data_IF_262981826349
#
_entry.id   IF_262981826349
#
_cell.length_a   1.000
_cell.length_b   1.000
_cell.length_c   1.000
_cell.angle_alpha   90.00
_cell.angle_beta   90.00
_cell.angle_gamma   90.00
#
_symmetry.space_group_name_H-M   'P 1'
#
loop_
_entity.id
_entity.type
_entity.pdbx_description
1 polymer ?
#
# COMPACT_ATOMS: atom_id res chain seq x y z
N UNK A 1 9.20 49.28 15.53
CA UNK A 1 9.46 48.76 14.12
C UNK A 1 11.34 48.92 13.93
N UNK A 2 11.88 47.84 13.94
CA UNK A 2 13.05 48.45 13.35
C UNK A 2 13.29 49.48 12.06
N UNK A 3 13.85 50.48 11.93
CA UNK A 3 13.56 51.53 10.53
C UNK A 3 14.28 51.01 9.69
N UNK A 4 13.56 50.60 8.48
CA UNK A 4 14.21 49.33 7.47
C UNK A 4 13.48 48.56 7.22
N UNK A 5 12.88 47.78 7.89
CA UNK A 5 12.26 46.61 7.35
C UNK A 5 10.70 46.72 8.13
N UNK A 6 10.41 45.65 6.65
CA UNK A 6 8.99 45.70 6.74
C UNK A 6 8.61 43.98 7.61
N UNK A 7 7.54 44.07 8.75
CA UNK A 7 6.96 42.96 9.05
C UNK A 7 5.51 42.57 8.80
N UNK A 8 5.42 40.87 8.71
CA UNK A 8 4.09 40.36 8.15
C UNK A 8 4.02 39.13 9.01
N UNK A 9 2.24 39.12 9.77
CA UNK A 9 2.21 37.64 10.56
C UNK A 9 1.37 37.03 10.18
N UNK A 10 1.39 35.89 9.78
CA UNK A 10 0.48 34.85 9.45
C UNK A 10 0.29 33.63 9.74
N UNK A 11 -0.82 33.02 10.42
CA UNK A 11 -1.13 31.89 10.72
C UNK A 11 -0.46 30.46 9.77
N UNK A 12 0.44 29.48 10.67
CA UNK A 12 0.83 28.46 9.85
C UNK A 12 -0.65 27.74 9.19
N UNK A 13 -0.72 27.43 8.01
CA UNK A 13 -2.02 26.78 7.26
C UNK A 13 -1.02 25.40 6.71
N UNK A 14 -0.13 25.08 6.56
CA UNK A 14 0.97 24.37 5.33
C UNK A 14 1.53 23.16 6.41
N UNK A 15 2.16 22.33 6.09
CA UNK A 15 3.09 21.84 6.41
C UNK A 15 4.48 21.69 5.36
N UNK A 16 5.21 22.44 6.23
CA UNK A 16 6.25 22.68 5.75
C UNK A 16 7.97 21.44 6.19
N UNK A 17 7.79 21.06 7.46
CA UNK A 17 8.59 20.18 7.64
C UNK A 17 8.11 18.99 8.64
N UNK A 18 8.52 17.84 8.56
CA UNK A 18 8.09 16.50 9.00
C UNK A 18 8.13 16.92 10.67
N UNK A 19 8.90 17.35 11.28
CA UNK A 19 9.62 17.81 12.84
C UNK A 19 8.18 18.90 13.21
N UNK A 20 7.73 19.73 12.70
CA UNK A 20 6.46 20.61 13.29
C UNK A 20 5.31 20.24 12.70
N UNK A 21 4.52 20.68 13.84
CA UNK A 21 3.25 20.48 13.67
C UNK A 21 2.41 21.91 12.72
N UNK A 22 1.35 21.58 12.14
CA UNK A 22 0.63 22.79 11.22
C UNK A 22 -0.03 24.03 12.46
N UNK A 23 0.04 24.26 13.48
CA UNK A 23 0.09 24.72 14.17
C UNK A 23 0.29 25.78 14.66
N UNK A 24 0.84 27.12 14.67
CA UNK A 24 1.59 28.03 14.93
C UNK A 24 1.22 29.23 14.23
N UNK A 25 2.38 30.48 14.08
CA UNK A 25 2.67 31.49 13.56
C UNK A 25 4.13 31.42 12.82
N UNK A 26 3.75 32.36 11.46
CA UNK A 26 4.66 32.62 10.95
C UNK A 26 5.20 34.22 11.02
N UNK A 27 6.45 34.78 11.61
CA UNK A 27 6.69 36.24 10.84
C UNK A 27 7.90 36.22 10.34
N UNK A 28 7.32 37.36 8.87
CA UNK A 28 8.27 37.40 8.30
C UNK A 28 8.67 38.90 7.79
N UNK A 29 10.06 39.13 8.32
CA UNK A 29 11.09 40.19 7.99
C UNK A 29 11.53 40.37 6.85
N UNK A 30 11.12 41.28 6.45
CA UNK A 30 11.84 42.28 5.10
C UNK A 30 12.73 43.42 5.26
N UNK A 31 14.09 43.52 4.63
CA UNK A 31 14.50 44.62 4.68
C UNK A 31 14.21 45.30 3.69
N UNK A 32 14.35 46.83 3.56
CA UNK A 32 13.58 47.70 2.87
C UNK A 32 14.86 48.31 1.51
N UNK A 33 15.72 47.49 1.69
CA UNK A 33 16.89 47.52 0.98
C UNK A 33 16.95 46.74 -0.44
N UNK A 34 16.74 47.23 -1.63
CA UNK A 34 16.62 46.26 -2.59
C UNK A 34 17.74 45.91 -3.40
N UNK A 35 18.99 46.53 -3.09
CA UNK A 35 20.15 46.26 -3.15
C UNK A 35 20.66 45.03 -2.24
N UNK A 36 20.73 44.75 -1.16
CA UNK A 36 20.71 43.64 -0.28
C UNK A 36 19.36 43.07 0.45
N UNK A 37 18.50 42.38 -0.46
CA UNK A 37 17.50 42.02 -0.02
C UNK A 37 18.05 40.66 1.81
N UNK A 38 17.59 41.24 2.87
CA UNK A 38 16.96 40.10 3.96
C UNK A 38 15.54 39.89 4.11
N UNK A 39 15.61 39.16 4.38
CA UNK A 39 14.13 38.01 4.79
C UNK A 39 14.63 36.73 5.43
N UNK A 40 13.80 37.34 7.31
CA UNK A 40 13.78 36.60 7.99
C UNK A 40 12.55 35.94 8.19
N UNK A 41 12.27 34.42 8.62
CA UNK A 41 11.22 33.66 8.79
C UNK A 41 11.54 33.26 10.19
N UNK A 42 10.62 33.54 11.33
CA UNK A 42 10.41 33.21 12.61
C UNK A 42 9.23 32.09 12.33
N UNK A 43 9.20 31.26 13.15
CA UNK A 43 8.46 30.38 13.64
C UNK A 43 7.81 30.46 14.85
N UNK A 44 6.50 30.41 15.72
CA UNK A 44 6.09 30.55 16.79
C UNK A 44 5.05 29.39 17.13
N UNK A 45 5.29 28.78 18.42
CA UNK A 45 3.98 27.43 18.75
C UNK A 45 4.00 28.54 19.83
N UNK A 46 2.25 29.19 20.16
CA UNK A 46 1.76 29.97 21.13
C UNK A 46 2.77 30.90 21.36
N UNK A 47 3.39 31.45 22.46
CA UNK A 47 4.35 32.42 22.63
C UNK A 47 5.89 31.77 22.79
N UNK A 48 5.95 30.65 22.29
CA UNK A 48 7.76 29.91 22.20
C UNK A 48 8.29 30.22 20.63
N UNK A 49 8.84 30.58 20.71
CA UNK A 49 10.17 30.98 19.28
C UNK A 49 10.78 29.05 18.93
N UNK A 50 10.17 28.75 18.25
CA UNK A 50 10.74 27.16 17.83
C UNK A 50 11.93 27.35 16.69
N UNK A 51 11.97 28.39 15.51
CA UNK A 51 13.03 28.23 14.52
C UNK A 51 13.39 29.66 14.08
N UNK A 52 14.31 30.15 13.62
CA UNK A 52 14.27 31.01 12.45
C UNK A 52 15.05 30.21 11.11
N UNK A 53 14.90 31.26 10.20
CA UNK A 53 15.45 30.93 9.11
C UNK A 53 15.95 32.38 7.96
N UNK A 54 17.46 32.90 7.78
CA UNK A 54 17.76 34.08 7.07
C UNK A 54 17.98 33.79 5.88
N UNK A 55 17.49 34.56 4.71
CA UNK A 55 17.70 34.76 3.45
C UNK A 55 18.53 35.67 3.18
N UNK A 56 19.88 35.97 2.80
CA UNK A 56 20.61 37.32 2.53
C UNK A 56 21.00 36.77 0.82
N UNK A 57 20.29 38.05 0.24
CA UNK A 57 20.92 37.88 -1.46
C UNK A 57 21.20 39.44 -1.63
N UNK A 58 22.19 39.57 -2.42
CA UNK A 58 22.76 40.89 -3.14
C UNK A 58 22.50 40.76 -4.64
N UNK A 59 21.28 41.51 -4.98
CA UNK A 59 21.36 42.56 -6.47
C UNK A 59 22.71 42.60 -6.96
N UNK A 60 22.85 41.76 -8.36
CA UNK A 60 23.56 42.06 -9.56
C UNK A 60 23.20 42.19 -10.69
N UNK A 61 23.97 43.15 -11.43
CA UNK A 61 23.58 43.19 -13.04
C UNK A 61 23.53 42.26 -13.35
N UNK A 62 22.26 42.07 -14.45
CA UNK A 62 22.75 40.38 -15.02
C UNK A 62 23.34 41.04 -16.48
N UNK A 63 24.41 40.00 -17.00
CA UNK A 63 25.18 40.06 -18.30
C UNK A 63 25.13 38.41 -18.44
N UNK A 64 25.37 38.31 -19.87
CA UNK A 64 25.54 36.99 -20.42
C UNK A 64 26.66 35.73 -19.94
N UNK A 65 27.66 36.63 -19.18
CA UNK A 65 28.78 35.54 -18.75
C UNK A 65 28.15 35.43 -17.20
N UNK A 66 27.55 36.26 -16.55
CA UNK A 66 26.38 35.89 -15.43
C UNK A 66 25.34 35.19 -15.32
N UNK A 67 24.58 35.30 -16.20
CA UNK A 67 23.70 33.69 -16.82
C UNK A 67 24.31 32.82 -17.45
N UNK A 68 25.49 32.84 -18.02
CA UNK A 68 26.18 31.45 -17.79
C UNK A 68 26.38 30.51 -17.03
N UNK A 69 27.40 31.41 -15.86
CA UNK A 69 27.77 31.17 -14.83
C UNK A 69 27.02 30.48 -13.26
N UNK A 70 25.20 31.25 -13.55
CA UNK A 70 24.20 31.02 -12.93
C UNK A 70 23.72 29.43 -13.72
N UNK A 71 23.48 29.81 -14.51
CA UNK A 71 22.64 28.32 -15.18
C UNK A 71 23.73 27.36 -14.65
N UNK A 72 25.29 26.85 -15.02
CA UNK A 72 26.09 26.14 -14.22
C UNK A 72 25.64 25.77 -12.96
N UNK A 73 25.91 26.73 -11.76
CA UNK A 73 26.07 26.26 -10.50
C UNK A 73 24.21 26.26 -10.28
N UNK A 74 23.13 26.46 -10.74
CA UNK A 74 21.85 26.04 -10.97
C UNK A 74 21.58 24.28 -11.15
N UNK A 75 22.35 24.08 -11.94
CA UNK A 75 22.51 22.29 -12.35
C UNK A 75 22.92 21.49 -10.86
N UNK A 76 23.82 21.94 -10.57
CA UNK A 76 25.04 22.23 -9.21
C UNK A 76 24.24 21.82 -7.97
N UNK A 77 23.28 22.75 -8.03
CA UNK A 77 22.56 22.89 -6.82
C UNK A 77 21.35 22.50 -6.85
N UNK A 78 20.89 22.06 -8.18
CA UNK A 78 19.61 21.38 -8.33
C UNK A 78 19.99 19.86 -7.58
N UNK A 79 21.32 19.09 -8.27
CA UNK A 79 21.82 17.91 -7.99
C UNK A 79 22.35 17.61 -6.74
N UNK A 80 22.63 18.74 -5.73
CA UNK A 80 23.12 18.61 -4.11
C UNK A 80 21.88 19.05 -3.61
N UNK A 81 20.56 19.68 -3.78
CA UNK A 81 19.53 20.41 -2.62
C UNK A 81 19.07 19.56 -1.97
N UNK A 82 18.57 18.09 -2.60
CA UNK A 82 17.95 16.89 -2.21
C UNK A 82 18.88 15.80 -1.16
N UNK A 83 20.31 15.57 -1.97
CA UNK A 83 20.91 15.11 -0.41
C UNK A 83 20.93 15.78 0.72
N UNK A 84 21.35 17.11 0.28
CA UNK A 84 21.24 17.82 1.64
C UNK A 84 20.22 18.04 2.44
N UNK A 85 18.93 18.07 2.21
CA UNK A 85 17.52 18.28 2.98
C UNK A 85 18.02 16.66 3.39
N UNK A 86 18.17 15.73 2.73
CA UNK A 86 17.94 14.38 3.47
C UNK A 86 18.93 13.84 4.68
N UNK A 87 20.42 14.49 4.21
CA UNK A 87 21.27 14.83 5.37
C UNK A 87 20.39 15.38 6.75
N UNK A 88 19.96 16.39 5.94
CA UNK A 88 19.73 17.65 7.98
C UNK A 88 18.46 16.79 8.01
N UNK A 89 17.70 15.93 7.23
CA UNK A 89 16.58 15.37 8.25
C UNK A 89 16.59 13.98 8.60
N UNK A 90 17.79 13.67 8.65
CA UNK A 90 18.73 12.46 8.83
C UNK A 90 18.95 13.26 10.65
N UNK A 91 20.08 13.76 10.36
CA UNK A 91 20.43 14.68 11.59
C UNK A 91 19.18 15.53 12.66
N UNK A 92 18.08 15.85 11.96
CA UNK A 92 17.26 16.30 12.84
C UNK A 92 16.47 15.06 13.65
N UNK A 93 15.83 13.80 12.91
CA UNK A 93 15.39 12.81 13.57
C UNK A 93 16.82 11.96 14.64
N UNK A 94 17.58 11.63 14.27
CA UNK A 94 18.66 10.88 14.45
C UNK A 94 19.72 11.45 15.83
N UNK A 95 20.00 12.72 15.42
CA UNK A 95 20.92 13.37 16.69
C UNK A 95 20.33 14.30 17.35
N UNK A 96 18.96 15.12 16.90
CA UNK A 96 18.17 15.80 17.86
C UNK A 96 16.76 15.36 18.07
N UNK A 97 16.37 14.00 17.67
CA UNK A 97 15.11 13.21 18.51
C UNK A 97 14.40 13.50 18.24
N UNK A 98 14.21 14.65 17.13
CA UNK A 98 12.84 15.34 16.78
C UNK A 98 11.58 14.61 16.58
N UNK A 99 10.49 14.58 17.08
CA UNK A 99 9.25 14.00 16.61
C UNK A 99 9.01 13.79 15.35
N UNK A 100 8.51 13.00 14.56
CA UNK A 100 8.02 12.98 12.94
C UNK A 100 6.64 12.97 13.07
N UNK A 101 5.97 13.98 12.16
CA UNK A 101 4.41 14.48 12.08
C UNK A 101 4.34 14.16 10.63
N UNK A 102 2.78 13.21 10.34
CA UNK A 102 1.93 12.71 9.24
C UNK A 102 1.77 13.99 8.53
N UNK A 103 2.06 14.08 7.31
CA UNK A 103 1.54 15.28 6.69
C UNK A 103 0.11 14.86 6.67
N UNK A 104 -0.78 16.04 7.11
CA UNK A 104 -1.44 16.26 7.45
C UNK A 104 -2.84 16.95 6.29
N UNK A 105 -2.31 16.65 5.11
CA UNK A 105 -2.56 17.57 3.64
C UNK A 105 -2.65 18.71 3.71
N UNK A 106 -3.82 19.46 2.60
CA UNK A 106 -3.25 21.19 2.66
C UNK A 106 -5.15 21.57 3.34
N UNK A 107 -4.37 22.35 4.56
CA UNK A 107 -6.13 22.82 5.34
C UNK A 107 -6.22 24.31 4.77
N UNK A 108 -5.71 24.59 3.73
CA UNK A 108 -6.31 25.95 3.20
C UNK A 108 -6.97 25.76 1.72
N UNK A 109 -8.54 26.06 1.65
CA UNK A 109 -8.75 26.29 0.14
C UNK A 109 -8.24 27.12 -0.53
N UNK A 110 -7.09 27.86 -0.84
CA UNK A 110 -6.32 29.01 -1.14
C UNK A 110 -4.99 27.86 -1.83
N UNK A 111 -4.36 26.73 -1.44
CA UNK A 111 -3.57 26.08 -1.67
C UNK A 111 -3.86 25.94 -3.39
N UNK A 112 -2.74 26.77 -3.98
CA UNK A 112 -2.16 26.45 -5.49
C UNK A 112 -2.27 24.76 -5.61
N UNK A 113 -3.23 24.25 -6.18
CA UNK A 113 -3.22 22.62 -6.57
C UNK A 113 -2.85 23.53 -8.48
N UNK A 114 -1.70 22.71 -8.89
CA UNK A 114 -1.35 23.13 -10.12
C UNK A 114 -3.13 22.67 -11.22
N UNK A 115 -3.16 23.29 -11.73
CA UNK A 115 -4.23 23.41 -12.48
C UNK A 115 -3.71 23.13 -14.00
N UNK A 116 -2.59 23.16 -14.29
CA UNK A 116 -1.77 23.17 -15.70
C UNK A 116 -1.01 21.69 -15.48
N UNK A 117 -0.59 21.00 -16.21
CA UNK A 117 0.59 20.00 -16.43
C UNK A 117 1.61 20.69 -16.69
N UNK A 118 3.01 20.00 -15.91
CA UNK A 118 4.05 20.30 -16.24
C UNK A 118 4.68 19.52 -17.52
N UNK A 119 6.33 19.69 -18.21
CA UNK A 119 6.41 18.62 -19.40
C UNK A 119 6.23 17.56 -18.89
N UNK A 120 7.00 16.78 -17.79
CA UNK A 120 6.95 15.42 -17.44
C UNK A 120 5.01 14.90 -17.03
N UNK A 121 4.16 15.72 -16.67
CA UNK A 121 2.87 15.08 -16.87
C UNK A 121 2.45 15.17 -18.23
N UNK A 122 3.18 16.08 -19.05
CA UNK A 122 2.61 16.21 -20.71
C UNK A 122 2.74 14.79 -21.50
N UNK A 123 4.20 14.71 -20.89
CA UNK A 123 4.73 13.51 -21.38
C UNK A 123 4.00 12.00 -20.85
N UNK A 124 3.95 11.98 -19.81
CA UNK A 124 3.30 10.79 -19.39
C UNK A 124 1.47 10.82 -20.14
N UNK A 125 0.94 11.80 -20.42
CA UNK A 125 -0.51 12.00 -20.56
C UNK A 125 0.03 11.56 -22.45
N UNK A 126 0.94 12.31 -22.85
CA UNK A 126 1.11 11.64 -24.48
C UNK A 126 1.41 9.79 -24.53
N UNK A 127 2.03 9.56 -23.52
CA UNK A 127 2.59 7.62 -24.14
C UNK A 127 1.32 7.20 -23.42
N UNK A 128 0.44 7.41 -22.48
CA UNK A 128 -0.75 7.11 -21.94
C UNK A 128 -1.78 7.23 -23.08
N UNK A 129 -1.80 8.33 -23.71
CA UNK A 129 -2.79 8.31 -24.85
C UNK A 129 -2.44 7.37 -25.64
N UNK A 130 -1.37 6.67 -26.50
CA UNK A 130 -1.16 5.75 -27.10
C UNK A 130 -1.58 4.26 -27.14
N UNK A 131 -1.58 4.17 -25.15
CA UNK A 131 -1.58 2.96 -24.78
C UNK A 131 -3.85 2.92 -24.83
N UNK A 132 -4.55 4.49 -24.54
CA UNK A 132 -5.37 3.78 -23.78
C UNK A 132 -6.41 4.12 -25.51
N UNK A 133 -5.61 4.81 -26.53
CA UNK A 133 -6.39 4.66 -28.00
C UNK A 133 -6.79 3.42 -28.18
N UNK A 134 -6.40 2.28 -27.62
CA UNK A 134 -6.45 0.97 -28.07
C UNK A 134 -7.54 0.30 -27.37
N UNK A 135 -8.12 0.99 -26.31
CA UNK A 135 -10.03 1.05 -26.04
C UNK A 135 -10.55 0.60 -27.12
N UNK A 136 -11.16 -0.71 -27.51
CA UNK A 136 -12.78 -0.63 -28.01
C UNK A 136 -13.68 -1.04 -27.91
N UNK A 137 -13.57 -1.63 -26.77
CA UNK A 137 -14.74 -2.14 -25.84
C UNK A 137 -15.12 -1.36 -24.24
N UNK A 138 -16.65 -0.82 -24.76
CA UNK A 138 -16.96 0.24 -23.60
C UNK A 138 -16.33 1.61 -24.18
N UNK A 139 -16.80 2.09 -22.85
CA UNK A 139 -15.49 4.09 -23.00
C UNK A 139 -15.33 4.26 -22.20
N UNK A 140 -14.50 5.39 -22.55
CA UNK A 140 -13.81 5.48 -20.70
C UNK A 140 -13.61 7.27 -21.00
N UNK A 141 -13.50 8.01 -20.15
CA UNK A 141 -13.18 9.47 -20.01
C UNK A 141 -12.55 9.82 -19.43
N UNK A 142 -11.44 10.58 -19.35
CA UNK A 142 -10.85 11.26 -18.35
C UNK A 142 -10.94 12.98 -18.36
N UNK A 143 -11.79 13.23 -17.49
CA UNK A 143 -11.25 14.96 -17.18
C UNK A 143 -10.12 14.81 -16.41
N UNK A 144 -9.71 16.02 -17.05
CA UNK A 144 -8.52 16.94 -16.35
C UNK A 144 -8.64 17.98 -15.64
N UNK A 145 -7.51 18.65 -14.25
CA UNK A 145 -8.05 19.78 -13.65
C UNK A 145 -7.74 20.86 -14.49
N UNK A 146 -7.09 21.01 -15.45
CA UNK A 146 -7.76 22.21 -16.07
C UNK A 146 -8.83 22.08 -16.93
N UNK A 147 -9.57 21.27 -17.01
CA UNK A 147 -11.05 20.71 -17.64
C UNK A 147 -10.91 20.24 -18.78
N UNK A 148 -9.71 20.27 -19.57
CA UNK A 148 -9.54 18.88 -20.55
C UNK A 148 -10.44 17.75 -20.55
N UNK A 149 -11.14 17.18 -21.64
CA UNK A 149 -11.84 15.68 -21.81
C UNK A 149 -10.75 14.90 -22.47
N UNK A 150 -10.50 13.95 -22.25
CA UNK A 150 -9.70 12.87 -22.64
C UNK A 150 -10.86 11.48 -23.07
N UNK A 151 -11.08 11.29 -24.35
CA UNK A 151 -12.11 10.07 -24.34
C UNK A 151 -11.53 9.02 -25.27
N UNK A 152 -11.58 7.53 -24.59
CA UNK A 152 -11.55 6.45 -25.92
C UNK A 152 -12.46 5.81 -25.46
N UNK A 153 -12.61 4.56 -26.68
CA UNK A 153 -13.70 3.84 -26.90
C UNK A 153 -14.83 4.22 -27.72
N UNK A 154 -16.15 3.61 -27.15
CA UNK A 154 -17.35 3.99 -27.59
C UNK A 154 -17.84 5.23 -26.66
N UNK A 155 -17.89 6.61 -26.79
CA UNK A 155 -18.60 7.18 -26.04
C UNK A 155 -19.97 7.02 -25.56
N UNK A 156 -20.47 6.45 -26.48
CA UNK A 156 -21.99 6.12 -26.78
C UNK A 156 -22.27 4.68 -25.94
N UNK A 157 -21.59 3.92 -25.40
CA UNK A 157 -21.46 2.96 -25.20
C UNK A 157 -22.64 2.73 -23.76
N UNK A 158 -23.11 1.92 -23.47
CA UNK A 158 -23.92 1.88 -22.22
C UNK A 158 -22.80 1.66 -20.72
N UNK A 159 -22.02 1.08 -20.87
CA UNK A 159 -20.90 1.56 -19.99
C UNK A 159 -19.98 2.21 -20.68
N UNK A 160 -20.01 3.48 -19.98
CA UNK A 160 -18.77 5.12 -20.02
C UNK A 160 -18.30 4.36 -18.79
N UNK A 161 -17.20 4.70 -18.18
CA UNK A 161 -16.27 4.90 -17.12
C UNK A 161 -15.67 6.66 -17.44
N UNK A 162 -15.67 7.17 -15.99
CA UNK A 162 -15.61 8.33 -16.05
C UNK A 162 -14.19 8.28 -14.62
N UNK A 163 -13.18 8.85 -15.28
CA UNK A 163 -12.27 9.18 -14.43
C UNK A 163 -11.83 10.98 -13.92
N UNK A 164 -12.20 11.50 -12.38
CA UNK A 164 -12.13 12.52 -12.49
C UNK A 164 -10.83 12.85 -12.29
N UNK A 165 -9.54 13.40 -12.51
CA UNK A 165 -8.18 13.22 -12.42
C UNK A 165 -8.43 15.11 -11.26
N UNK A 166 -8.11 14.52 -10.11
CA UNK A 166 -7.46 15.55 -9.12
C UNK A 166 -6.43 16.59 -8.72
N UNK A 167 -5.42 15.69 -9.30
CA UNK A 167 -3.32 16.26 -9.52
C UNK A 167 -3.00 15.12 -10.62
N UNK A 168 -2.19 15.78 -11.54
CA UNK A 168 -1.63 15.60 -12.68
C UNK A 168 -0.83 14.55 -12.23
N UNK A 169 -0.13 14.28 -10.86
CA UNK A 169 0.84 13.37 -10.78
C UNK A 169 -0.32 11.71 -11.05
N UNK A 170 -1.43 11.54 -10.74
CA UNK A 170 -2.34 10.45 -11.31
C UNK A 170 -1.65 9.69 -12.69
N UNK A 171 -1.27 10.66 -13.47
CA UNK A 171 -0.48 10.25 -15.24
C UNK A 171 0.84 9.79 -14.91
N UNK A 172 1.10 10.15 -13.77
CA UNK A 172 2.92 9.62 -13.71
C UNK A 172 3.06 8.68 -13.02
N UNK A 173 1.96 8.06 -11.85
CA UNK A 173 1.56 6.67 -11.52
C UNK A 173 1.23 5.71 -12.45
N UNK A 174 0.33 6.15 -13.48
CA UNK A 174 0.16 5.27 -13.89
C UNK A 174 0.65 4.85 -14.99
N UNK A 175 1.45 5.50 -15.43
CA UNK A 175 3.37 5.30 -16.27
C UNK A 175 3.91 3.98 -15.65
N UNK A 176 4.41 5.16 -14.61
CA UNK A 176 5.43 3.84 -13.59
C UNK A 176 4.73 2.82 -12.89
N UNK A 177 3.87 2.50 -12.92
CA UNK A 177 3.36 1.51 -11.82
C UNK A 177 2.22 0.64 -12.73
N UNK A 178 1.73 1.42 -13.59
CA UNK A 178 0.52 0.58 -13.99
C UNK A 178 -0.63 0.68 -13.09
N UNK A 179 -1.35 -1.28 -13.21
CA UNK A 179 -2.59 -0.94 -12.51
C UNK A 179 -2.27 -0.37 -10.95
N UNK A 180 -1.01 -1.27 -10.28
CA UNK A 180 -0.89 -0.61 -9.22
C UNK A 180 -0.56 1.32 -8.72
N UNK A 181 -0.03 1.35 -10.14
CA UNK A 181 -0.17 3.34 -10.00
C UNK A 181 -1.52 3.79 -10.29
N UNK A 182 -2.54 2.90 -10.74
CA UNK A 182 -3.88 3.68 -10.56
C UNK A 182 -4.56 3.34 -9.05
N UNK A 183 -4.50 2.19 -8.42
CA UNK A 183 -4.90 2.06 -6.98
C UNK A 183 -3.94 3.62 -6.00
N UNK A 184 -2.35 3.17 -6.27
CA UNK A 184 -1.81 4.44 -5.39
C UNK A 184 -1.85 5.64 -5.96
N UNK A 185 -2.77 5.77 -6.55
CA UNK A 185 -3.61 7.39 -7.39
C UNK A 185 -4.73 7.27 -6.60
N UNK A 186 -5.18 6.73 -7.06
CA UNK A 186 -6.66 6.52 -6.05
C UNK A 186 -6.49 6.59 -4.10
N UNK A 187 -6.00 6.24 -3.63
CA UNK A 187 -6.02 5.91 -2.50
C UNK A 187 -5.05 7.61 -1.99
N UNK A 188 -4.53 7.82 -2.65
CA UNK A 188 -3.91 9.19 -2.76
C UNK A 188 -4.98 10.49 -3.13
N UNK A 189 -6.17 10.00 -3.57
CA UNK A 189 -7.11 10.91 -3.80
C UNK A 189 -6.46 11.97 -5.27
N UNK A 190 -5.43 11.24 -6.36
CA UNK A 190 -5.09 12.06 -7.00
C UNK A 190 -6.30 12.14 -8.23
N UNK A 191 -7.15 10.99 -8.01
CA UNK A 191 -8.23 10.89 -9.10
C UNK A 191 -9.45 10.49 -8.16
N UNK A 192 -10.81 10.52 -8.82
CA UNK A 192 -12.13 9.76 -8.42
C UNK A 192 -12.98 9.45 -9.52
N UNK A 193 -13.87 8.36 -9.26
CA UNK A 193 -14.88 8.59 -10.21
C UNK A 193 -16.00 8.06 -9.60
N UNK A 194 -17.33 8.40 -10.31
CA UNK A 194 -18.81 8.00 -9.69
C UNK A 194 -19.08 6.53 -9.74
N UNK A 195 -18.32 5.17 -10.64
CA UNK A 195 -18.22 4.26 -10.14
C UNK A 195 -16.70 3.21 -10.68
N UNK A 196 -16.14 2.85 -9.40
CA UNK A 196 -15.40 2.19 -9.62
C UNK A 196 -15.53 0.61 -10.06
N UNK A 197 -16.52 0.26 -10.45
CA UNK A 197 -16.96 -1.24 -11.06
C UNK A 197 -16.73 -0.99 -12.28
N UNK A 198 -17.39 0.33 -13.26
CA UNK A 198 -16.94 0.63 -14.51
C UNK A 198 -16.14 0.58 -14.77
N UNK A 199 -15.05 1.69 -13.86
CA UNK A 199 -13.94 1.73 -14.82
C UNK A 199 -13.04 0.45 -14.30
N UNK A 200 -13.34 -0.63 -13.54
CA UNK A 200 -12.57 -1.90 -13.71
C UNK A 200 -13.43 -2.84 -14.55
N UNK A 201 -14.49 -2.80 -15.07
CA UNK A 201 -15.24 -3.46 -16.13
C UNK A 201 -14.72 -3.00 -17.57
N UNK A 202 -14.28 -1.86 -18.18
CA UNK A 202 -13.42 -0.87 -19.09
C UNK A 202 -11.61 -1.57 -19.40
N UNK A 203 -11.22 -2.09 -18.14
CA UNK A 203 -9.79 -2.04 -17.82
C UNK A 203 -9.85 -3.52 -18.34
N UNK A 204 -10.99 -4.75 -17.89
CA UNK A 204 -10.97 -6.15 -17.79
C UNK A 204 -11.61 -6.85 -19.48
N UNK A 205 -12.55 -5.64 -19.69
CA UNK A 205 -13.21 -5.60 -21.14
C UNK A 205 -11.59 -5.56 -22.34
N UNK A 206 -10.84 -5.16 -21.99
CA UNK A 206 -10.16 -4.54 -22.83
C UNK A 206 -8.67 -4.57 -22.50
N UNK A 207 -8.37 -5.90 -22.32
CA UNK A 207 -6.99 -6.64 -20.91
C UNK A 207 -6.25 -7.24 -22.13
N UNK A 208 -6.90 -7.95 -23.28
CA UNK A 208 -6.53 -8.60 -24.02
C UNK A 208 -5.28 -7.41 -24.97
N UNK A 209 -5.99 -6.41 -25.45
CA UNK A 209 -5.22 -5.15 -26.09
C UNK A 209 -4.56 -4.51 -25.54
N UNK A 210 -4.49 -4.50 -24.11
CA UNK A 210 -4.15 -3.53 -23.41
C UNK A 210 -2.61 -4.11 -23.00
N UNK A 211 -2.66 -5.57 -23.26
CA UNK A 211 -1.31 -6.39 -22.42
C UNK A 211 -0.20 -6.47 -23.84
N UNK A 212 -0.78 -5.88 -25.18
CA UNK A 212 0.13 -6.02 -26.11
C UNK A 212 1.20 -4.93 -26.35
N UNK A 213 1.49 -4.27 -25.28
CA UNK A 213 2.10 -3.01 -25.67
C UNK A 213 3.24 -3.53 -24.60
N UNK A 214 4.44 -3.54 -25.11
CA UNK A 214 5.99 -4.15 -24.75
C UNK A 214 6.34 -2.67 -23.98
N UNK A 215 6.30 -2.06 -24.48
CA UNK A 215 7.40 -0.91 -23.29
C UNK A 215 7.08 -0.35 -22.32
N UNK A 216 5.83 -0.21 -21.67
CA UNK A 216 4.78 -0.47 -20.56
C UNK A 216 5.24 -1.29 -19.45
N UNK A 217 5.18 -2.51 -19.92
CA UNK A 217 5.18 -3.45 -19.26
C UNK A 217 6.81 -4.13 -18.57
N UNK A 218 7.64 -3.91 -19.83
CA UNK A 218 9.13 -3.84 -19.42
C UNK A 218 9.79 -2.98 -18.40
N UNK A 219 9.14 -1.90 -18.13
CA UNK A 219 9.69 -0.63 -17.31
C UNK A 219 9.09 -0.97 -15.89
N UNK A 220 7.27 -1.35 -16.26
CA UNK A 220 7.41 -1.63 -14.70
C UNK A 220 7.78 -3.12 -14.44
N UNK A 221 7.71 -3.91 -14.91
CA UNK A 221 8.53 -5.39 -14.57
C UNK A 221 9.89 -5.05 -13.66
N UNK A 222 10.78 -3.94 -14.58
CA UNK A 222 12.16 -4.01 -14.29
C UNK A 222 12.10 -3.22 -12.73
N UNK A 223 11.14 -2.13 -12.50
CA UNK A 223 11.12 -1.47 -11.20
C UNK A 223 10.33 -2.64 -10.21
N UNK A 224 9.57 -3.60 -10.74
CA UNK A 224 8.92 -4.44 -9.48
C UNK A 224 9.84 -5.37 -9.48
N UNK A 225 10.84 -6.12 -10.19
CA UNK A 225 11.55 -6.87 -10.26
C UNK A 225 12.86 -6.78 -9.29
N UNK A 226 12.95 -5.31 -9.05
CA UNK A 226 13.87 -4.93 -8.06
C UNK A 226 13.47 -4.56 -6.76
N UNK A 227 12.15 -3.98 -6.43
CA UNK A 227 11.15 -4.05 -5.23
C UNK A 227 11.10 -5.57 -4.75
N UNK A 228 10.79 -6.79 -5.66
CA UNK A 228 10.39 -8.14 -5.49
C UNK A 228 11.58 -8.64 -4.59
N UNK A 229 12.67 -8.56 -5.09
CA UNK A 229 14.27 -8.14 -4.82
C UNK A 229 14.40 -8.02 -3.55
N UNK A 230 14.35 -6.76 -2.66
CA UNK A 230 14.19 -6.43 -1.77
C UNK A 230 12.67 -6.53 -0.95
N UNK A 231 12.14 -7.45 -1.02
CA UNK A 231 11.35 -7.82 0.06
C UNK A 231 11.47 -9.26 -0.03
N UNK A 232 12.30 -10.17 -0.07
CA UNK A 232 12.63 -11.34 0.27
C UNK A 232 12.12 -12.06 1.77
N UNK A 233 11.28 -13.08 1.60
CA UNK A 233 10.34 -13.42 2.45
C UNK A 233 11.44 -14.65 3.76
N UNK A 234 12.51 -13.75 4.49
CA UNK A 234 13.68 -14.59 5.13
C UNK A 234 12.56 -14.24 6.49
N UNK A 235 12.89 -15.79 7.71
CA UNK A 235 11.86 -15.93 9.28
C UNK A 235 11.51 -14.18 9.80
N UNK A 236 12.62 -13.17 9.28
CA UNK A 236 12.55 -11.83 10.14
C UNK A 236 11.72 -10.72 9.82
N UNK A 237 11.53 -11.43 8.22
CA UNK A 237 10.57 -10.25 7.53
C UNK A 237 9.02 -10.84 7.42
N UNK A 238 8.77 -12.23 7.22
CA UNK A 238 7.71 -13.09 7.16
C UNK A 238 6.84 -12.55 8.33
N UNK A 239 7.39 -12.60 9.76
CA UNK A 239 5.94 -11.46 10.83
C UNK A 239 5.46 -10.14 10.07
N UNK A 240 6.80 -9.36 9.74
CA UNK A 240 6.53 -8.31 9.23
C UNK A 240 5.41 -8.01 7.86
N UNK A 241 5.82 -8.67 6.99
CA UNK A 241 5.08 -8.84 5.57
C UNK A 241 3.55 -9.69 5.85
N UNK A 242 3.16 -10.07 7.15
CA UNK A 242 2.14 -10.80 7.68
C UNK A 242 1.40 -9.70 8.39
N UNK A 243 2.06 -9.28 9.54
CA UNK A 243 1.28 -8.30 10.21
C UNK A 243 0.95 -7.40 9.50
N UNK A 244 1.86 -6.54 8.55
CA UNK A 244 0.97 -5.40 7.46
C UNK A 244 -0.02 -5.99 6.68
N UNK A 245 -0.52 -7.40 6.32
CA UNK A 245 -1.16 -7.64 5.68
C UNK A 245 -3.01 -7.51 6.64
N UNK A 246 -2.30 -8.08 8.13
CA UNK A 246 -3.58 -8.85 8.51
C UNK A 246 -4.31 -7.42 9.44
N UNK A 247 -3.07 -6.29 9.61
CA UNK A 247 -2.74 -5.27 10.21
C UNK A 247 -3.91 -3.87 9.69
N UNK A 248 -4.84 -4.32 8.85
CA UNK A 248 -6.15 -4.11 8.46
C UNK A 248 -7.29 -3.84 9.65
N UNK A 249 -7.32 -4.94 10.46
CA UNK A 249 -8.18 -5.34 11.81
C UNK A 249 -9.19 -6.11 11.43
N UNK A 250 -9.80 -7.16 12.15
CA UNK A 250 -10.45 -8.03 12.51
C UNK A 250 -11.91 -6.97 11.58
N UNK A 251 -12.21 -6.11 11.91
CA UNK A 251 -13.42 -5.52 11.73
C UNK A 251 -13.55 -4.83 10.44
N UNK A 252 -12.88 -4.78 9.69
CA UNK A 252 -12.46 -4.98 7.97
C UNK A 252 -12.63 -6.54 7.34
N UNK A 253 -12.58 -7.39 7.90
CA UNK A 253 -12.33 -8.98 7.13
C UNK A 253 -13.97 -9.24 7.75
N UNK A 254 -14.54 -8.85 8.55
CA UNK A 254 -16.06 -8.54 8.71
C UNK A 254 -17.15 -7.97 8.09
N UNK A 255 -16.75 -7.49 7.51
CA UNK A 255 -17.17 -6.21 6.08
C UNK A 255 -17.77 -7.29 4.84
N UNK A 256 -16.81 -8.75 4.61
CA UNK A 256 -17.09 -9.44 3.22
C UNK A 256 -16.56 -10.65 3.69
N UNK A 257 -16.22 -11.37 4.69
CA UNK A 257 -16.00 -12.54 4.63
C UNK A 257 -17.27 -13.22 5.35
N UNK A 258 -17.59 -14.71 5.84
CA UNK A 258 -18.42 -15.49 5.88
C UNK A 258 -18.26 -15.26 7.74
N UNK A 259 -19.50 -15.79 8.60
CA UNK A 259 -19.29 -15.68 9.92
C UNK A 259 -17.93 -16.39 10.89
N UNK A 260 -17.36 -17.55 10.23
CA UNK A 260 -16.47 -18.49 10.56
C UNK A 260 -15.11 -17.44 9.88
N UNK A 261 -15.03 -16.12 9.28
CA UNK A 261 -13.42 -15.47 8.76
C UNK A 261 -13.06 -16.44 8.07
N UNK A 262 -13.71 -17.39 7.12
CA UNK A 262 -12.41 -17.81 6.40
C UNK A 262 -12.40 -17.15 4.92
N UNK A 263 -10.60 -17.15 5.04
CA UNK A 263 -10.30 -15.74 4.22
C UNK A 263 -9.71 -16.69 2.61
N UNK A 264 -10.06 -17.67 2.15
CA UNK A 264 -9.93 -18.49 1.00
C UNK A 264 -11.02 -19.03 0.23
N UNK A 265 -10.78 -18.91 -0.77
CA UNK A 265 -12.03 -19.84 -1.91
C UNK A 265 -13.15 -20.98 -1.46
N UNK A 266 -14.04 -20.42 -1.60
CA UNK A 266 -15.46 -21.26 -1.15
C UNK A 266 -15.78 -22.58 -2.23
N UNK A 267 -16.17 -23.16 -2.10
CA UNK A 267 -16.97 -24.82 -2.93
C UNK A 267 -18.26 -24.17 -3.12
N UNK A 268 -18.96 -23.62 -3.90
CA UNK A 268 -20.45 -23.98 -3.93
C UNK A 268 -21.06 -25.02 -4.54
N UNK A 269 -22.25 -25.69 -3.91
CA UNK A 269 -22.66 -26.64 -4.04
C UNK A 269 -24.11 -26.20 -5.27
N UNK A 270 -24.43 -25.09 -5.20
CA UNK A 270 -25.43 -24.60 -6.68
C UNK A 270 -24.82 -23.00 -5.71
N UNK A 271 -25.44 -22.40 -7.09
CA UNK A 271 -25.11 -20.91 -7.23
C UNK A 271 -25.79 -19.99 -6.28
N UNK A 272 -27.38 -20.78 -5.26
CA UNK A 272 -28.09 -20.20 -4.10
C UNK A 272 -27.54 -20.58 -3.13
N UNK A 273 -26.32 -21.05 -3.05
CA UNK A 273 -25.98 -20.94 -1.46
C UNK A 273 -25.34 -20.30 -1.10
N UNK A 274 -24.81 -19.76 0.34
CA UNK A 274 -24.82 -18.95 1.23
C UNK A 274 -23.18 -19.33 1.18
N UNK A 275 -22.36 -17.79 0.99
CA UNK A 275 -21.25 -18.19 1.20
C UNK A 275 -20.76 -18.99 2.99
N UNK A 276 -21.28 -18.94 3.81
CA UNK A 276 -21.00 -19.35 5.05
C UNK A 276 -21.20 -20.88 4.50
N UNK A 277 -22.28 -21.70 3.71
CA UNK A 277 -22.47 -23.09 3.35
C UNK A 277 -20.92 -23.54 2.48
N UNK A 278 -21.15 -22.51 1.56
CA UNK A 278 -19.88 -23.03 0.63
C UNK A 278 -18.71 -23.30 1.11
N UNK A 279 -18.25 -22.65 2.24
CA UNK A 279 -16.79 -22.42 2.91
C UNK A 279 -16.79 -23.98 4.20
N UNK A 280 -18.14 -23.94 4.56
CA UNK A 280 -18.00 -25.40 5.23
C UNK A 280 -18.29 -26.81 4.05
N UNK A 281 -18.55 -26.54 2.86
CA UNK A 281 -18.14 -27.67 1.64
C UNK A 281 -16.87 -28.03 1.74
N UNK A 282 -16.14 -26.51 1.82
CA UNK A 282 -14.48 -26.45 0.94
C UNK A 282 -13.57 -27.51 2.11
N UNK A 283 -14.48 -27.06 3.69
CA UNK A 283 -13.47 -27.53 4.80
C UNK A 283 -14.00 -28.87 4.53
N UNK A 284 -15.23 -29.54 4.34
CA UNK A 284 -15.30 -30.75 4.45
C UNK A 284 -14.60 -31.53 3.55
N UNK A 285 -14.87 -31.02 2.20
CA UNK A 285 -13.88 -31.50 1.26
C UNK A 285 -12.47 -31.61 1.23
N UNK A 286 -12.16 -30.75 2.13
CA UNK A 286 -10.55 -31.05 2.60
C UNK A 286 -10.10 -31.85 3.74
N UNK A 287 -10.98 -31.72 4.80
CA UNK A 287 -10.71 -33.12 5.53
C UNK A 287 -10.90 -34.79 5.21
N UNK A 288 -11.97 -34.87 3.96
CA UNK A 288 -12.11 -35.73 3.22
C UNK A 288 -11.18 -35.82 2.60
N UNK A 289 -10.24 -35.19 1.63
CA UNK A 289 -9.60 -35.45 0.73
C UNK A 289 -8.60 -35.84 1.62
N UNK A 290 -8.08 -35.53 2.72
CA UNK A 290 -6.94 -35.99 4.08
C UNK A 290 -7.38 -36.90 4.03
N UNK A 291 -8.65 -37.80 4.57
CA UNK A 291 -9.06 -38.88 4.84
C UNK A 291 -8.96 -38.85 6.91
N UNK A 292 -9.22 -37.75 7.10
CA UNK A 292 -8.87 -37.39 8.18
C UNK A 292 -9.52 -38.46 8.90
N UNK A 293 -9.30 -39.14 9.99
CA UNK A 293 -10.41 -40.04 11.12
C UNK A 293 -10.33 -39.32 12.66
N UNK A 294 -11.03 -39.60 13.74
CA UNK A 294 -11.03 -38.90 14.94
C UNK A 294 -9.69 -39.66 16.04
N UNK A 295 -9.29 -40.80 15.28
CA UNK A 295 -7.77 -40.97 16.31
C UNK A 295 -5.92 -40.07 15.55
N UNK A 296 -6.74 -39.41 14.43
CA UNK A 296 -5.85 -39.08 14.00
C UNK A 296 -5.13 -37.25 15.21
N UNK A 297 -3.79 -37.64 14.94
CA UNK A 297 -3.30 -36.05 15.02
C UNK A 297 -2.81 -34.90 13.77
N UNK A 298 -3.92 -33.94 13.66
CA UNK A 298 -3.49 -33.31 12.57
C UNK A 298 -2.72 -31.44 12.78
N UNK A 299 -1.90 -31.19 11.46
CA UNK A 299 -1.38 -30.17 11.36
C UNK A 299 -1.75 -29.25 10.64
N UNK A 300 -2.12 -28.14 11.15
CA UNK A 300 -2.93 -26.93 10.21
C UNK A 300 -2.20 -26.03 10.01
N UNK A 301 -1.50 -25.91 8.67
CA UNK A 301 -0.62 -24.39 8.53
C UNK A 301 -0.95 -23.41 7.94
N UNK A 302 -1.74 -22.36 8.99
CA UNK A 302 -2.26 -20.97 8.34
C UNK A 302 -3.77 -21.35 9.42
N UNK A 303 -3.87 -20.57 10.66
CA UNK A 303 -4.99 -21.18 11.23
C UNK A 303 -6.22 -20.46 10.79
N UNK A 304 -5.47 -19.15 9.94
CA UNK A 304 -6.69 -18.12 9.66
C UNK A 304 -7.42 -17.71 11.07
N UNK A 305 -8.63 -17.56 11.09
CA UNK A 305 -9.28 -17.56 12.67
C UNK A 305 -10.01 -18.52 12.91
N UNK A 306 -9.56 -19.97 12.68
CA UNK A 306 -9.78 -21.08 13.69
C UNK A 306 -10.61 -21.86 12.42
N UNK A 307 -11.23 -21.79 11.38
CA UNK A 307 -12.69 -22.79 11.21
C UNK A 307 -12.37 -24.18 10.49
N UNK A 308 -11.15 -24.49 10.35
CA UNK A 308 -10.63 -25.29 9.94
C UNK A 308 -10.40 -26.51 11.22
N UNK A 309 -9.84 -26.03 11.96
CA UNK A 309 -9.33 -26.61 13.38
C UNK A 309 -10.52 -26.62 14.26
N UNK A 310 -11.42 -25.97 14.26
CA UNK A 310 -12.64 -25.82 15.41
C UNK A 310 -13.58 -27.09 14.43
N UNK A 311 -14.35 -26.85 13.57
CA UNK A 311 -14.80 -27.63 12.16
C UNK A 311 -14.40 -28.98 12.58
N UNK A 312 -12.98 -29.65 12.41
CA UNK A 312 -12.44 -30.89 12.51
C UNK A 312 -12.95 -31.33 13.75
N UNK A 313 -12.18 -30.69 14.82
CA UNK A 313 -12.43 -31.04 16.32
C UNK A 313 -13.73 -31.19 16.72
N UNK A 314 -14.99 -30.58 16.21
CA UNK A 314 -16.34 -30.46 16.82
C UNK A 314 -17.09 -31.88 16.28
N UNK A 315 -16.59 -31.65 14.93
CA UNK A 315 -16.98 -32.59 13.97
C UNK A 315 -16.65 -33.71 14.24
N UNK A 316 -15.66 -34.10 13.55
CA UNK A 316 -14.89 -35.64 13.59
C UNK A 316 -14.28 -35.97 14.91
N UNK A 317 -14.26 -34.79 15.79
CA UNK A 317 -13.22 -35.24 17.60
C UNK A 317 -11.92 -35.67 17.50
N UNK A 318 -11.41 -35.45 16.42
CA UNK A 318 -9.71 -35.56 16.02
C UNK A 318 -9.03 -34.53 16.68
N UNK A 319 -7.44 -34.74 16.87
CA UNK A 319 -6.82 -33.37 17.86
C UNK A 319 -6.17 -32.68 16.54
N UNK A 320 -6.49 -31.69 16.56
CA UNK A 320 -5.74 -30.45 15.55
C UNK A 320 -4.67 -29.52 16.57
N UNK A 321 -3.33 -29.28 16.09
CA UNK A 321 -2.09 -28.25 16.14
C UNK A 321 -2.50 -27.93 14.66
N UNK A 322 -2.93 -26.27 15.69
CA UNK A 322 -2.84 -24.87 14.12
C UNK A 322 -1.67 -23.78 14.55
N UNK A 323 -1.21 -23.49 13.73
CA UNK A 323 -0.09 -22.54 13.31
C UNK A 323 -0.35 -21.44 12.60
N UNK A 324 -0.03 -20.25 13.43
CA UNK A 324 -0.25 -18.63 12.48
C UNK A 324 1.51 -18.20 13.37
N UNK A 325 1.36 -17.22 12.17
CA UNK A 325 2.60 -16.14 12.65
C UNK A 325 1.46 -14.22 13.39
N UNK A 326 0.43 -14.55 12.37
CA UNK A 326 -0.45 -13.29 13.21
C UNK A 326 -1.05 -13.00 14.57
N UNK A 327 -0.49 -12.22 15.49
CA UNK A 327 -1.12 -12.34 16.84
C UNK A 327 -2.76 -12.00 17.06
N UNK A 328 -3.10 -11.19 15.87
CA UNK A 328 -4.59 -11.08 16.20
C UNK A 328 -5.08 -12.78 15.67
N UNK A 329 -4.75 -13.49 14.84
CA UNK A 329 -5.66 -14.95 14.46
C UNK A 329 -5.09 -16.03 15.91
N UNK A 330 -4.14 -15.40 16.26
CA UNK A 330 -3.86 -16.50 17.36
C UNK A 330 -4.89 -16.15 18.54
N UNK A 331 -4.83 -14.76 18.81
CA UNK A 331 -5.54 -14.41 20.08
C UNK A 331 -7.37 -15.19 19.69
N UNK A 332 -7.58 -14.67 18.95
CA UNK A 332 -9.02 -14.95 18.58
C UNK A 332 -9.51 -16.28 18.32
N UNK A 333 -8.47 -16.98 17.68
CA UNK A 333 -8.18 -18.49 17.73
C UNK A 333 -8.57 -19.23 19.02
N UNK A 334 -7.53 -18.51 19.78
CA UNK A 334 -7.66 -19.09 21.39
C UNK A 334 -8.87 -18.96 22.03
N UNK A 335 -9.25 -17.46 21.98
CA UNK A 335 -10.79 -17.12 22.67
C UNK A 335 -11.78 -18.25 22.03
N UNK A 336 -11.70 -18.74 21.22
CA UNK A 336 -12.82 -19.12 20.67
C UNK A 336 -12.45 -20.92 21.15
N UNK A 337 -11.13 -21.09 20.85
CA UNK A 337 -10.83 -22.63 22.24
C UNK A 337 -11.79 -22.53 23.12
N UNK A 338 -11.44 -21.83 23.97
CA UNK A 338 -11.75 -21.72 25.46
C UNK A 338 -13.44 -21.23 25.40
N UNK A 339 -14.06 -20.76 24.32
CA UNK A 339 -15.28 -20.56 24.71
C UNK A 339 -16.18 -21.41 24.27
N UNK A 340 -15.56 -22.35 23.58
CA UNK A 340 -16.07 -23.71 22.97
C UNK A 340 -15.97 -24.94 23.89
N UNK A 341 -14.87 -24.58 25.02
CA UNK A 341 -14.34 -25.96 25.35
C UNK A 341 -13.97 -27.31 24.59
N UNK A 342 -12.84 -26.78 23.32
CA UNK A 342 -12.41 -27.52 22.44
C UNK A 342 -10.87 -27.76 22.79
N UNK A 343 -10.00 -27.17 24.18
CA UNK A 343 -8.85 -27.11 24.82
C UNK A 343 -8.17 -28.08 24.70
N UNK A 344 -8.85 -29.25 25.41
CA UNK A 344 -8.32 -31.06 24.87
C UNK A 344 -8.19 -31.29 23.22
N UNK A 345 -8.85 -30.57 22.22
CA UNK A 345 -8.75 -31.10 20.87
C UNK A 345 -8.06 -30.34 20.29
N UNK A 346 -7.63 -28.93 20.15
CA UNK A 346 -7.10 -27.85 19.84
C UNK A 346 -6.26 -27.23 20.66
N UNK A 347 -5.03 -26.96 19.70
CA UNK A 347 -3.61 -26.35 20.37
C UNK A 347 -3.44 -25.32 18.98
N UNK A 348 -3.46 -23.91 19.25
CA UNK A 348 -3.09 -22.98 18.49
C UNK A 348 -1.50 -22.71 19.02
N UNK A 349 -1.09 -22.75 18.11
CA UNK A 349 0.20 -21.94 18.25
C UNK A 349 0.96 -20.57 17.48
N UNK A 350 1.42 -19.54 17.98
CA UNK A 350 1.88 -18.39 17.88
C UNK A 350 3.78 -18.59 17.45
N UNK A 351 3.62 -19.34 15.74
CA UNK A 351 5.12 -19.09 15.63
C UNK A 351 4.79 -19.74 14.12
N UNK A 352 6.50 -19.63 13.20
CA UNK A 352 6.42 -19.64 12.08
C UNK A 352 6.38 -21.57 11.85
N UNK A 353 6.09 -22.32 10.60
CA UNK A 353 5.74 -23.22 10.19
C UNK A 353 6.83 -24.23 10.15
N UNK A 354 8.17 -23.16 10.22
CA UNK A 354 9.38 -23.82 9.86
C UNK A 354 10.30 -24.12 10.87
N UNK A 355 9.81 -23.92 12.64
CA UNK A 355 9.99 -24.00 13.30
C UNK A 355 9.21 -25.50 14.41
N UNK A 356 8.19 -25.77 13.76
CA UNK A 356 7.77 -26.83 14.26
C UNK A 356 8.48 -27.93 15.01
N UNK A 357 8.38 -28.39 15.11
CA UNK A 357 8.54 -29.98 15.39
C UNK A 357 7.42 -31.13 15.75
N UNK A 358 7.65 -32.55 15.99
CA UNK A 358 6.40 -33.72 16.08
C UNK A 358 6.24 -34.33 14.62
N UNK A 359 5.48 -35.32 14.59
CA UNK A 359 4.50 -36.39 13.54
C UNK A 359 3.16 -36.31 13.76
N UNK A 360 2.91 -35.70 12.85
CA UNK A 360 1.24 -36.12 12.54
C UNK A 360 0.89 -36.81 11.50
N UNK A 361 -0.35 -37.52 11.68
CA UNK A 361 -1.22 -38.44 10.62
C UNK A 361 -1.44 -37.64 9.32
N UNK A 362 -1.61 -36.50 9.58
CA UNK A 362 -2.26 -35.75 8.70
C UNK A 362 -2.04 -33.90 8.61
N UNK A 363 -1.58 -32.76 7.52
CA UNK A 363 -1.00 -32.06 7.27
C UNK A 363 -2.40 -31.49 6.31
N UNK A 364 -2.65 -30.20 6.80
CA UNK A 364 -4.00 -29.55 5.92
C UNK A 364 -3.06 -28.15 5.80
N UNK A 365 -2.84 -27.24 4.72
CA UNK A 365 -2.93 -25.88 4.70
C UNK A 365 -3.44 -25.52 2.78
N UNK A 366 -4.45 -24.77 3.73
CA UNK A 366 -5.54 -24.00 2.21
C UNK A 366 -5.23 -22.30 2.48
N UNK A 367 -4.94 -22.36 1.32
CA UNK A 367 -4.19 -20.89 0.42
C UNK A 367 -2.87 -20.42 1.29
N UNK A 368 -1.58 -20.89 1.51
CA UNK A 368 -0.87 -20.79 2.57
C UNK A 368 -0.07 -20.92 1.22
N UNK A 369 0.24 -21.76 0.34
CA UNK A 369 1.52 -21.50 -0.63
C UNK A 369 1.80 -20.37 -1.60
N UNK A 370 1.30 -19.13 -1.70
CA UNK A 370 1.04 -17.70 -2.16
C UNK A 370 1.72 -17.11 -0.88
N UNK A 371 1.68 -17.38 0.42
CA UNK A 371 2.28 -16.18 1.26
C UNK A 371 3.78 -16.76 1.60
N UNK A 372 4.28 -18.37 0.76
CA UNK A 372 5.56 -18.88 1.12
C UNK A 372 6.47 -18.58 0.40
N UNK A 373 5.97 -17.78 -0.77
CA UNK A 373 6.86 -17.71 -1.59
C UNK A 373 7.74 -18.22 -3.03
N UNK A 374 7.94 -18.82 -4.18
CA UNK A 374 8.76 -19.35 -4.63
C UNK A 374 9.73 -19.98 -4.24
N UNK A 375 10.44 -19.01 -3.91
CA UNK A 375 12.17 -19.57 -3.60
C UNK A 375 12.12 -20.15 -2.37
N UNK A 376 10.84 -20.70 -1.62
CA UNK A 376 11.09 -21.47 -0.38
C UNK A 376 9.86 -22.76 -0.30
N UNK A 377 9.34 -22.95 -1.72
CA UNK A 377 8.16 -23.81 -1.53
C UNK A 377 9.39 -25.13 -1.48
N UNK A 378 10.06 -25.18 -1.74
CA UNK A 378 11.22 -26.62 -1.45
C UNK A 378 11.41 -26.96 -0.07
N UNK A 379 11.67 -25.64 0.85
CA UNK A 379 11.48 -25.92 2.33
C UNK A 379 10.39 -26.25 2.57
N UNK A 380 9.46 -25.51 1.99
CA UNK A 380 8.16 -25.78 2.77
C UNK A 380 7.82 -27.27 2.42
N UNK A 381 7.79 -28.01 1.17
CA UNK A 381 7.46 -29.16 0.96
C UNK A 381 7.98 -30.18 2.18
N UNK A 382 9.33 -30.37 2.10
CA UNK A 382 10.38 -30.74 2.97
C UNK A 382 9.97 -30.15 4.33
N UNK A 383 9.44 -29.28 4.82
CA UNK A 383 9.30 -29.14 6.37
C UNK A 383 8.26 -29.98 6.75
N UNK A 384 6.56 -29.71 5.47
CA UNK A 384 5.53 -30.50 5.67
C UNK A 384 5.93 -32.10 5.59
N UNK A 385 6.80 -33.09 4.44
CA UNK A 385 7.46 -34.67 4.93
C UNK A 385 7.88 -34.39 6.13
N UNK A 386 8.88 -33.63 6.21
CA UNK A 386 9.76 -34.24 7.87
C UNK A 386 8.45 -33.95 9.12
N UNK A 387 7.43 -33.22 9.22
CA UNK A 387 6.31 -33.33 10.17
C UNK A 387 5.14 -34.53 9.76
N UNK A 388 5.37 -35.48 8.99
CA UNK A 388 4.36 -36.01 8.91
C UNK A 388 5.00 -37.33 9.21
N UNK A 389 3.73 -38.55 9.62
CA UNK A 389 4.32 -39.80 9.81
C UNK A 389 4.43 -40.32 8.92
N UNK A 390 5.32 -42.12 8.34
CA UNK A 390 5.00 -42.86 7.57
C UNK A 390 3.49 -43.44 7.28
N UNK A 391 3.02 -43.25 5.95
CA UNK A 391 1.38 -42.98 5.72
C UNK A 391 0.75 -41.85 5.94
N UNK A 392 1.53 -40.59 6.34
CA UNK A 392 0.75 -39.77 6.54
C UNK A 392 0.05 -38.94 5.48
N UNK A 393 -1.04 -38.40 5.62
CA UNK A 393 -1.30 -37.52 3.99
C UNK A 393 -0.94 -35.89 4.49
N UNK A 394 -0.96 -35.18 3.41
CA UNK A 394 -0.97 -33.71 3.16
C UNK A 394 -1.83 -33.18 2.22
N UNK A 395 -2.45 -32.28 2.50
CA UNK A 395 -3.40 -31.73 1.78
C UNK A 395 -3.50 -29.96 1.60
N UNK A 396 -3.26 -29.77 -0.16
CA UNK A 396 -2.79 -28.36 -0.37
C UNK A 396 -3.63 -27.69 -0.78
#
# INVERSE_FOLDING_TARGET
EKKGYLNFETVKNFHVSPFFTVDGKYRFIFSKNMDNIEITINYFKGNQHMFNANLKLTTAPLNGKRLMLMSGNYIHTAVTTFPRILIQAAILKFKHRLPHFKNQGLKSPNSFSRKSPTMIHKLAISLLNKYLKKIDTHGLEIKCPDGKLLSYGQPSSKKLATINVLDYRFFNLLVLKSDIGLADAYIKKYWDTDSLETVFEVFIANESLLKTSNVFISFSRMINKIQHHLRKNNISKAKKNIYEHYDLGNRFFELFLDKNRVYSSAIYSSPSESLEDAQINKINQALTMADVQPSHRILEIGSGWGALAIHAATTIGCHVTTVTISEEQYNHVKAEINKRHLDALIEVKLMDYRLLSGKYDRIISIEMLEAVGHDYLTTYFKKCYDLLKRNGKAMF
#
